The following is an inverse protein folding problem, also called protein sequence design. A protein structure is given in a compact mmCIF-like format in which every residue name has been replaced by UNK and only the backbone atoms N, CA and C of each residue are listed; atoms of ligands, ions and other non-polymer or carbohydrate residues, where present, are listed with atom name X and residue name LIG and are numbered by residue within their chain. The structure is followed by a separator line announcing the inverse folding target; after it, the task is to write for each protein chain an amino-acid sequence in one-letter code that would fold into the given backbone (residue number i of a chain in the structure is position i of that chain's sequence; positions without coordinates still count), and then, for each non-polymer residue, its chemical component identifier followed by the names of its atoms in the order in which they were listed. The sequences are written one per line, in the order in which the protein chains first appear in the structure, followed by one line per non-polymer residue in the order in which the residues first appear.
data_IF_571588017313
#
_entry.id   IF_571588017313
#
_cell.length_a   1.000
_cell.length_b   1.000
_cell.length_c   1.000
_cell.angle_alpha   90.00
_cell.angle_beta   90.00
_cell.angle_gamma   90.00
#
_symmetry.space_group_name_H-M   'P 1'
#
loop_
_entity.id
_entity.type
_entity.pdbx_description
1 polymer ?
#
# COMPACT_ATOMS: atom_id res chain seq x y z
N UNK A 1 -7.76 16.63 17.04
CA UNK A 1 -6.22 15.88 17.00
C UNK A 1 -5.20 16.57 16.50
N UNK A 2 -4.71 16.66 15.86
CA UNK A 2 -3.59 17.63 15.16
C UNK A 2 -2.51 16.48 14.67
N UNK A 3 -1.59 17.40 13.79
CA UNK A 3 -0.68 16.46 13.25
C UNK A 3 0.67 16.29 14.10
N UNK A 4 1.10 17.44 14.54
CA UNK A 4 1.78 17.41 15.23
C UNK A 4 2.01 16.08 16.49
N UNK A 5 0.89 15.82 16.56
CA UNK A 5 0.39 14.85 17.71
C UNK A 5 1.25 13.58 17.58
N UNK A 6 1.20 13.33 16.37
CA UNK A 6 1.75 12.11 15.63
C UNK A 6 3.90 12.26 15.14
N UNK A 7 4.22 13.42 15.55
CA UNK A 7 5.64 13.25 15.47
C UNK A 7 6.30 12.63 16.15
N UNK A 8 7.89 12.02 15.79
CA UNK A 8 8.42 11.30 16.40
C UNK A 8 9.51 11.71 15.85
N UNK A 9 11.37 11.42 16.31
CA UNK A 9 12.09 11.64 15.68
C UNK A 9 12.63 10.29 15.18
N UNK A 10 12.95 9.82 13.60
CA UNK A 10 12.98 8.69 13.18
C UNK A 10 14.35 8.54 12.41
N UNK A 11 15.55 8.06 13.19
CA UNK A 11 16.49 8.47 12.40
C UNK A 11 16.64 7.40 11.03
N UNK A 12 17.54 7.96 9.86
CA UNK A 12 17.27 7.46 8.70
C UNK A 12 17.89 6.35 8.54
N UNK A 13 18.79 5.91 9.36
CA UNK A 13 19.37 4.47 8.93
C UNK A 13 18.53 3.82 9.56
N UNK A 14 17.17 3.42 10.29
CA UNK A 14 16.58 2.85 10.67
C UNK A 14 15.31 2.52 9.13
N UNK A 15 15.35 3.03 8.16
CA UNK A 15 14.30 3.43 6.64
C UNK A 15 15.12 2.34 5.72
N UNK A 16 14.54 1.02 5.55
CA UNK A 16 14.72 -0.05 5.13
C UNK A 16 15.06 -0.45 3.91
N UNK A 17 16.49 -0.18 3.20
CA UNK A 17 16.90 0.11 1.90
C UNK A 17 16.47 -1.21 0.94
N UNK A 18 16.57 -2.17 1.78
CA UNK A 18 16.59 -3.50 1.49
C UNK A 18 15.30 -4.62 2.41
N UNK A 19 14.69 -5.89 1.58
CA UNK A 19 14.11 -6.49 2.25
C UNK A 19 14.86 -7.32 3.01
N UNK A 20 14.41 -8.06 4.52
CA UNK A 20 15.43 -9.00 5.00
C UNK A 20 15.55 -10.13 4.01
N UNK A 21 16.01 -11.23 3.83
CA UNK A 21 16.52 -12.13 2.93
C UNK A 21 15.82 -13.16 2.79
N UNK A 22 14.75 -13.94 4.05
CA UNK A 22 13.45 -14.38 3.39
C UNK A 22 12.73 -13.66 4.13
N UNK A 23 11.11 -13.79 4.04
CA UNK A 23 9.77 -12.63 3.39
C UNK A 23 10.02 -12.60 5.09
N UNK A 24 9.47 -14.48 5.42
CA UNK A 24 9.03 -14.73 7.15
C UNK A 24 10.41 -14.39 8.08
N UNK A 25 11.20 -13.95 7.68
CA UNK A 25 12.68 -13.54 9.36
C UNK A 25 12.61 -12.18 9.26
N UNK A 26 11.58 -11.05 8.85
CA UNK A 26 12.16 -10.10 9.39
C UNK A 26 11.45 -10.25 10.44
N UNK A 27 11.78 -8.70 11.68
CA UNK A 27 11.37 -8.82 13.30
C UNK A 27 10.18 -8.93 13.53
N UNK A 28 8.99 -9.13 14.08
CA UNK A 28 7.97 -8.65 14.70
C UNK A 28 7.89 -8.42 15.94
N UNK A 29 7.19 -7.50 16.28
CA UNK A 29 7.16 -6.86 17.35
C UNK A 29 5.30 -6.86 17.49
N UNK A 30 5.13 -7.64 18.71
CA UNK A 30 3.16 -7.89 18.96
C UNK A 30 3.15 -6.69 20.32
N UNK A 31 1.90 -6.16 20.04
CA UNK A 31 1.53 -5.46 21.17
C UNK A 31 -0.15 -6.01 21.07
N UNK A 32 -0.14 -6.35 22.56
CA UNK A 32 -1.62 -6.88 23.12
C UNK A 32 -2.15 -5.47 23.97
N UNK A 33 -3.26 -5.05 23.12
CA UNK A 33 -3.77 -3.80 23.67
C UNK A 33 -4.80 -3.73 25.24
N UNK A 34 -4.80 -5.18 25.47
CA UNK A 34 -5.56 -5.62 26.87
C UNK A 34 -4.64 -5.37 27.63
N UNK A 35 -3.59 -5.94 27.44
CA UNK A 35 -2.67 -5.44 28.58
C UNK A 35 -1.59 -4.89 28.97
N UNK A 36 -1.53 -3.88 27.44
CA UNK A 36 -0.77 -3.27 26.90
C UNK A 36 1.10 -3.31 27.07
N UNK A 37 1.35 -5.07 26.55
CA UNK A 37 2.09 -5.91 26.82
C UNK A 37 2.65 -5.29 25.14
N UNK A 38 4.13 -5.11 25.55
CA UNK A 38 5.24 -5.62 23.74
C UNK A 38 6.13 -6.67 24.16
N UNK A 39 5.84 -7.50 22.87
CA UNK A 39 7.12 -8.12 23.32
C UNK A 39 7.44 -8.63 21.38
N UNK A 40 8.59 -9.59 21.48
CA UNK A 40 9.43 -9.44 20.27
C UNK A 40 10.01 -11.05 19.73
N UNK A 41 9.37 -11.03 18.67
CA UNK A 41 9.55 -12.10 17.74
C UNK A 41 10.14 -12.33 16.12
N UNK A 42 10.13 -13.39 15.49
CA UNK A 42 10.45 -13.08 14.13
C UNK A 42 8.82 -13.40 13.22
N UNK A 43 8.88 -12.97 12.20
CA UNK A 43 7.55 -12.58 11.57
C UNK A 43 6.95 -14.21 10.86
N UNK A 44 7.82 -15.21 11.19
CA UNK A 44 7.24 -16.52 11.03
C UNK A 44 6.37 -17.10 12.59
N UNK A 45 6.98 -16.64 13.27
CA UNK A 45 6.54 -17.22 14.33
C UNK A 45 4.91 -16.67 14.61
N UNK A 46 4.54 -15.45 14.06
CA UNK A 46 3.22 -15.13 13.55
C UNK A 46 2.10 -16.35 13.64
N UNK A 47 2.40 -17.44 13.63
CA UNK A 47 1.17 -18.33 13.72
C UNK A 47 1.05 -19.09 14.81
N UNK A 48 1.78 -18.42 15.99
CA UNK A 48 1.56 -18.81 17.56
C UNK A 48 0.24 -18.01 18.25
N UNK A 49 -0.02 -16.79 17.47
CA UNK A 49 -0.97 -15.84 17.70
C UNK A 49 -2.65 -15.82 17.66
N UNK A 50 -2.65 -16.96 15.92
CA UNK A 50 -3.21 -17.29 15.90
C UNK A 50 -4.39 -19.24 15.91
N UNK A 51 -5.40 -19.10 15.87
CA UNK A 51 -6.11 -20.49 16.31
C UNK A 51 -7.37 -20.63 14.69
N UNK A 52 -7.41 -21.81 14.91
CA UNK A 52 -8.32 -22.40 13.99
C UNK A 52 -9.62 -21.70 14.12
N UNK A 53 -10.42 -21.74 12.76
CA UNK A 53 -11.03 -20.50 12.60
C UNK A 53 -10.90 -19.17 12.36
N UNK A 54 -9.42 -18.96 12.89
CA UNK A 54 -9.55 -17.44 12.99
C UNK A 54 -9.43 -16.77 10.85
N UNK A 55 -9.47 -15.65 10.92
CA UNK A 55 -9.08 -14.97 9.46
C UNK A 55 -8.53 -14.14 9.11
N UNK A 56 -7.60 -14.18 8.58
CA UNK A 56 -6.74 -13.05 7.75
C UNK A 56 -6.63 -12.79 6.46
N UNK A 57 -7.48 -11.20 6.29
CA UNK A 57 -7.69 -10.54 5.56
C UNK A 57 -6.37 -10.20 4.36
N UNK A 58 -6.19 -10.71 3.55
CA UNK A 58 -5.13 -10.06 2.44
C UNK A 58 -5.77 -8.89 1.49
N UNK A 59 -4.62 -8.27 1.45
CA UNK A 59 -5.08 -7.43 -0.26
C UNK A 59 -3.86 -7.96 -1.36
N UNK A 60 -5.26 -8.22 -2.60
CA UNK A 60 -4.55 -9.25 -3.48
C UNK A 60 -4.29 -8.31 -4.74
N UNK A 61 -4.17 -7.05 -4.78
CA UNK A 61 -3.64 -5.82 -5.35
C UNK A 61 -2.40 -6.21 -6.25
N UNK A 62 -1.94 -6.43 -7.24
CA UNK A 62 -1.02 -6.06 -7.77
C UNK A 62 -0.15 -5.04 -8.48
N UNK A 63 1.24 -4.80 -8.36
CA UNK A 63 1.96 -3.63 -8.25
C UNK A 63 1.87 -3.66 -9.98
N UNK A 64 2.10 -2.85 -10.68
CA UNK A 64 2.28 -2.98 -12.11
C UNK A 64 3.82 -1.54 -12.17
N UNK A 65 4.90 -2.01 -13.42
CA UNK A 65 5.68 -1.12 -13.35
C UNK A 65 5.58 0.11 -14.12
N UNK A 66 5.49 1.05 -13.28
CA UNK A 66 4.40 2.21 -13.24
C UNK A 66 5.28 3.39 -13.47
N UNK A 67 6.60 3.30 -13.45
CA UNK A 67 7.34 5.17 -13.42
C UNK A 67 8.45 4.20 -15.03
N UNK A 68 8.26 5.29 -15.62
CA UNK A 68 8.79 5.69 -16.92
C UNK A 68 9.80 6.79 -17.08
N UNK A 69 10.73 5.96 -17.77
CA UNK A 69 11.74 7.48 -18.41
C UNK A 69 11.60 7.63 -19.97
N UNK A 70 11.98 8.59 -20.19
CA UNK A 70 11.96 9.35 -21.49
C UNK A 70 12.21 10.35 -21.28
N UNK A 71 12.64 11.17 -23.03
CA UNK A 71 12.71 12.22 -23.12
C UNK A 71 11.63 13.66 -23.78
N UNK A 72 11.69 14.98 -23.82
CA UNK A 72 10.96 15.73 -24.22
C UNK A 72 10.90 15.75 -25.59
N UNK A 73 10.15 16.13 -26.51
CA UNK A 73 10.40 16.69 -27.94
C UNK A 73 11.02 17.46 -28.04
N UNK A 74 11.87 18.08 -28.85
CA UNK A 74 12.61 19.55 -29.36
C UNK A 74 13.52 19.61 -28.69
N UNK A 75 13.80 19.64 -27.37
CA UNK A 75 15.07 19.72 -26.69
C UNK A 75 15.64 18.37 -25.92
N UNK A 76 14.93 17.14 -25.94
CA UNK A 76 15.82 15.88 -25.87
C UNK A 76 15.69 15.66 -23.74
N UNK A 77 15.23 16.90 -23.38
CA UNK A 77 15.21 16.86 -21.59
C UNK A 77 14.62 15.29 -21.00
N UNK A 78 15.92 14.93 -20.46
CA UNK A 78 14.86 13.46 -19.40
C UNK A 78 13.88 14.23 -18.44
N UNK A 79 12.94 12.57 -18.66
CA UNK A 79 11.85 13.28 -17.94
C UNK A 79 11.48 12.15 -17.18
N UNK A 80 10.65 11.98 -16.20
CA UNK A 80 9.87 10.52 -15.79
C UNK A 80 8.65 10.63 -15.60
N UNK A 81 7.85 10.40 -16.04
CA UNK A 81 6.43 9.78 -16.01
C UNK A 81 6.11 8.77 -15.23
N UNK A 82 5.14 8.47 -13.87
CA UNK A 82 5.08 8.40 -13.32
C UNK A 82 3.40 7.24 -12.92
N UNK A 83 2.92 6.76 -13.83
CA UNK A 83 1.63 6.31 -14.29
C UNK A 83 0.99 6.47 -12.57
N UNK A 84 -0.41 6.65 -12.87
CA UNK A 84 -0.85 6.53 -11.63
C UNK A 84 -2.51 5.67 -11.76
N UNK A 85 -3.19 6.05 -12.97
CA UNK A 85 -4.41 5.31 -13.21
C UNK A 85 -4.71 5.39 -14.65
N UNK A 86 -4.84 4.53 -15.36
CA UNK A 86 -5.96 4.72 -16.56
C UNK A 86 -7.46 5.62 -16.62
N UNK A 87 -7.23 6.54 -17.46
CA UNK A 87 -8.85 7.04 -17.35
C UNK A 87 -9.59 6.69 -18.35
N UNK A 88 -8.82 6.12 -19.64
CA UNK A 88 -9.74 5.61 -20.61
C UNK A 88 -9.23 4.93 -21.59
N UNK A 89 -9.65 3.59 -21.51
CA UNK A 89 -8.68 2.39 -22.43
C UNK A 89 -8.68 2.72 -23.66
N UNK A 90 -9.49 3.30 -24.13
CA UNK A 90 -9.85 3.31 -25.41
C UNK A 90 -9.23 4.13 -26.49
N UNK A 91 -9.41 5.26 -25.74
CA UNK A 91 -7.99 6.70 -26.05
C UNK A 91 -6.84 6.50 -25.52
N UNK A 92 -6.65 5.93 -24.57
CA UNK A 92 -5.15 5.37 -23.97
C UNK A 92 -5.23 6.49 -23.28
N UNK A 93 -5.88 7.04 -22.24
CA UNK A 93 -5.80 8.60 -21.44
C UNK A 93 -5.24 7.87 -19.99
N UNK A 94 -4.33 8.62 -19.37
CA UNK A 94 -3.69 7.75 -18.11
C UNK A 94 -3.55 9.37 -17.32
N UNK A 95 -3.82 9.19 -16.11
CA UNK A 95 -3.57 10.21 -14.77
C UNK A 95 -2.04 10.06 -14.33
N UNK A 96 -1.26 10.91 -14.58
CA UNK A 96 0.50 10.77 -13.90
C UNK A 96 0.74 11.66 -13.12
N UNK A 97 1.91 11.54 -12.77
CA UNK A 97 2.92 12.63 -12.32
C UNK A 97 4.04 12.66 -13.05
N UNK A 98 4.73 13.55 -13.40
CA UNK A 98 5.82 14.72 -14.24
C UNK A 98 6.69 14.93 -13.41
N UNK A 99 8.20 14.45 -14.08
CA UNK A 99 9.35 15.23 -13.36
C UNK A 99 9.95 15.64 -14.31
N UNK A 100 10.88 16.72 -14.89
CA UNK A 100 10.07 17.93 -13.67
C UNK A 100 8.75 18.97 -14.60
N UNK A 101 8.63 18.67 -13.87
CA UNK A 101 6.38 19.45 -13.81
C UNK A 101 6.53 20.58 -14.78
N UNK A 102 7.45 21.60 -14.13
CA UNK A 102 7.69 22.72 -14.88
C UNK A 102 8.36 22.81 -16.24
N UNK A 103 8.61 22.15 -16.91
CA UNK A 103 9.02 21.67 -18.27
C UNK A 103 8.24 21.01 -18.90
N UNK A 104 7.10 20.15 -18.89
CA UNK A 104 6.04 19.22 -19.69
C UNK A 104 4.84 19.99 -19.54
N UNK A 105 3.99 20.59 -20.37
CA UNK A 105 3.10 21.32 -20.80
C UNK A 105 2.38 20.71 -22.21
N UNK A 106 0.82 21.55 -21.74
CA UNK A 106 -0.20 20.39 -22.91
C UNK A 106 0.48 21.00 -23.83
N UNK A 107 -0.26 19.68 -24.75
CA UNK A 107 0.83 19.85 -26.50
C UNK A 107 1.96 19.49 -26.30
N UNK A 108 3.20 18.65 -25.14
CA UNK A 108 4.11 18.49 -25.29
C UNK A 108 3.93 16.94 -25.85
N UNK A 109 5.09 16.68 -26.40
CA UNK A 109 5.34 14.77 -27.03
C UNK A 109 6.82 14.20 -26.02
N UNK A 110 6.23 13.30 -25.47
CA UNK A 110 7.07 12.56 -24.33
C UNK A 110 7.18 11.19 -25.03
N UNK A 111 9.08 10.88 -25.27
CA UNK A 111 9.12 9.77 -26.28
C UNK A 111 10.30 8.91 -25.08
N UNK A 112 9.72 7.48 -25.43
CA UNK A 112 10.01 6.31 -24.36
C UNK A 112 10.70 5.07 -24.93
N UNK A 113 11.32 4.78 -24.64
CA UNK A 113 12.33 3.50 -25.42
C UNK A 113 13.77 3.98 -25.79
N UNK A 114 14.29 3.22 -26.15
CA UNK A 114 15.74 3.90 -27.03
C UNK A 114 15.27 4.07 -28.53
N UNK A 115 14.38 3.82 -28.72
CA UNK A 115 13.79 3.55 -30.52
C UNK A 115 12.68 4.79 -31.08
N UNK A 116 12.02 5.36 -29.71
CA UNK A 116 10.85 5.94 -29.56
C UNK A 116 9.61 5.26 -29.81
N UNK A 117 9.66 4.15 -29.44
CA UNK A 117 8.93 2.98 -29.91
C UNK A 117 7.32 3.54 -28.57
N UNK A 118 7.66 4.72 -27.96
CA UNK A 118 6.48 4.60 -26.98
C UNK A 118 6.44 6.12 -26.83
N UNK A 119 5.09 7.11 -27.96
CA UNK A 119 4.93 8.51 -27.86
C UNK A 119 3.82 8.88 -26.97
N UNK A 120 3.86 9.86 -26.02
CA UNK A 120 3.22 10.45 -25.21
C UNK A 120 3.08 12.04 -25.22
N UNK A 121 1.50 12.01 -25.51
CA UNK A 121 0.99 13.81 -25.41
C UNK A 121 0.50 13.89 -24.32
N UNK A 122 0.67 15.49 -23.48
CA UNK A 122 0.40 15.93 -22.32
C UNK A 122 -1.32 16.37 -22.79
N UNK A 123 -2.43 16.36 -22.56
CA UNK A 123 -3.56 16.59 -22.63
C UNK A 123 -4.19 17.36 -21.85
N UNK A 124 -3.60 17.66 -20.36
CA UNK A 124 -4.30 18.34 -19.69
C UNK A 124 -3.23 18.01 -18.41
N UNK A 125 -3.39 19.27 -17.27
CA UNK A 125 -2.95 19.73 -16.20
C UNK A 125 -3.66 19.48 -14.79
N UNK A 126 -3.64 18.44 -14.58
CA UNK A 126 -4.48 18.10 -13.19
C UNK A 126 -4.16 18.55 -11.47
N UNK A 127 -3.19 18.55 -11.38
CA UNK A 127 -2.17 19.10 -10.65
C UNK A 127 -1.09 20.12 -10.53
N UNK A 128 -0.21 20.36 -9.82
CA UNK A 128 1.27 20.96 -9.61
C UNK A 128 1.88 20.19 -10.28
N UNK A 129 1.70 18.95 -9.88
CA UNK A 129 2.96 17.94 -11.14
C UNK A 129 2.15 16.64 -11.70
N UNK A 130 0.85 16.99 -11.25
CA UNK A 130 -0.29 16.12 -12.21
C UNK A 130 -0.35 16.20 -14.01
N UNK A 131 -0.64 15.44 -14.38
CA UNK A 131 -1.18 15.47 -16.20
C UNK A 131 -1.65 14.45 -16.66
N UNK A 132 -2.93 14.67 -17.65
CA UNK A 132 -3.82 13.63 -18.33
C UNK A 132 -2.62 13.74 -19.34
N UNK A 133 -1.79 12.12 -19.59
CA UNK A 133 -1.60 11.61 -20.76
C UNK A 133 -1.98 10.81 -21.99
N UNK A 134 -2.56 11.41 -23.01
CA UNK A 134 -2.82 10.23 -24.19
C UNK A 134 -1.28 9.40 -24.93
N UNK A 135 -1.47 7.92 -24.72
CA UNK A 135 -0.24 7.64 -25.51
C UNK A 135 -0.76 7.32 -26.91
N UNK A 136 -0.20 7.67 -27.95
CA UNK A 136 -0.13 7.33 -29.00
C UNK A 136 0.69 5.87 -29.66
N UNK A 137 0.05 5.09 -30.22
CA UNK A 137 0.36 3.80 -30.20
C UNK A 137 -0.20 3.07 -31.16
N UNK A 138 0.08 2.82 -32.46
CA UNK A 138 -0.27 1.85 -32.98
C UNK A 138 -0.11 0.23 -33.08
N UNK A 139 -1.74 -0.24 -32.05
CA UNK A 139 -1.30 -1.61 -32.28
C UNK A 139 -2.41 -2.01 -31.19
N UNK A 140 -2.84 -3.23 -31.07
CA UNK A 140 -3.77 -3.27 -29.86
C UNK A 140 -3.27 -2.89 -28.75
N UNK A 141 -4.53 -3.26 -27.53
CA UNK A 141 -4.28 -2.54 -26.13
C UNK A 141 -3.34 -3.66 -25.49
N UNK A 142 -3.94 -5.00 -25.84
CA UNK A 142 -2.82 -5.95 -25.16
C UNK A 142 -1.40 -5.15 -25.58
N UNK A 143 -0.70 -5.01 -27.03
CA UNK A 143 0.56 -4.80 -26.85
C UNK A 143 1.11 -3.54 -26.53
N UNK A 144 -0.05 -2.28 -26.41
CA UNK A 144 0.52 -0.83 -25.39
C UNK A 144 0.84 -1.65 -24.12
N UNK A 145 0.43 -2.56 -23.52
CA UNK A 145 0.20 -2.83 -22.12
C UNK A 145 1.42 -3.47 -22.30
N UNK A 146 2.05 -4.38 -23.20
CA UNK A 146 3.32 -5.22 -23.04
C UNK A 146 4.02 -4.08 -22.98
N UNK A 147 4.39 -3.36 -23.89
CA UNK A 147 5.30 -2.17 -24.08
C UNK A 147 5.13 -1.11 -22.50
N UNK A 148 4.34 -0.98 -21.95
CA UNK A 148 4.37 -0.48 -20.81
C UNK A 148 5.01 -1.35 -20.06
N UNK A 149 5.04 -2.33 -20.17
CA UNK A 149 5.82 -3.18 -18.91
C UNK A 149 6.94 -3.56 -19.52
N UNK A 150 7.23 -3.34 -20.93
CA UNK A 150 8.51 -3.62 -21.32
C UNK A 150 9.48 -2.15 -20.93
N UNK A 151 9.21 -1.04 -21.12
CA UNK A 151 9.56 0.15 -20.53
C UNK A 151 9.39 0.68 -19.43
N UNK A 152 8.22 0.05 -18.07
CA UNK A 152 8.46 0.35 -17.17
C UNK A 152 9.00 -0.33 -16.25
N UNK A 153 10.19 0.66 -15.36
CA UNK A 153 10.16 0.06 -13.50
C UNK A 153 9.21 -0.10 -12.70
N UNK A 154 9.61 -0.82 -11.68
CA UNK A 154 9.40 -0.98 -10.85
C UNK A 154 9.25 -0.09 -9.66
N UNK A 155 7.85 0.46 -8.96
CA UNK A 155 7.91 2.02 -8.92
C UNK A 155 8.23 2.07 -7.20
N UNK A 156 9.40 1.64 -7.04
CA UNK A 156 10.15 1.51 -5.25
C UNK A 156 9.67 3.25 -4.75
N UNK A 157 9.32 3.02 -3.26
CA UNK A 157 9.28 4.47 -2.95
C UNK A 157 10.39 4.99 -3.05
N UNK A 158 10.74 6.94 -2.84
CA UNK A 158 11.75 7.84 -3.14
C UNK A 158 12.80 7.47 -2.02
N UNK A 159 12.05 7.14 -0.49
CA UNK A 159 13.14 7.08 0.41
C UNK A 159 14.22 5.24 0.26
N UNK A 160 14.06 4.86 -0.43
CA UNK A 160 15.08 3.69 -1.21
C UNK A 160 15.84 4.45 -2.47
N UNK A 161 17.10 4.63 -1.31
CA UNK A 161 18.29 5.71 -2.54
C UNK A 161 19.25 4.69 -3.17
N UNK A 162 18.42 3.78 -4.30
CA UNK A 162 19.90 2.85 -4.79
C UNK A 162 19.29 2.46 -5.80
N UNK A 163 19.90 2.17 -7.05
CA UNK A 163 18.95 1.69 -8.29
C UNK A 163 18.31 0.56 -7.78
N UNK A 164 17.13 0.58 -8.82
CA UNK A 164 16.04 -0.44 -8.74
C UNK A 164 17.07 -1.70 -9.38
N UNK A 165 17.01 -2.77 -8.66
CA UNK A 165 17.45 -4.23 -8.99
C UNK A 165 16.45 -5.33 -9.12
N UNK A 166 17.26 -6.24 -10.56
CA UNK A 166 15.98 -7.09 -10.96
C UNK A 166 15.53 -8.17 -9.94
N UNK A 167 15.78 -8.39 -8.58
CA UNK A 167 14.73 -8.91 -7.82
C UNK A 167 13.89 -7.86 -7.15
N UNK A 168 13.54 -6.85 -7.12
CA UNK A 168 12.63 -5.78 -6.92
C UNK A 168 11.59 -5.83 -7.18
N UNK A 169 11.34 -6.32 -8.74
CA UNK A 169 10.00 -6.48 -9.49
C UNK A 169 9.59 -8.02 -8.44
N UNK A 170 10.12 -8.69 -8.13
CA UNK A 170 9.33 -9.84 -7.43
C UNK A 170 9.49 -9.84 -5.56
N UNK A 171 10.26 -8.92 -5.59
CA UNK A 171 10.55 -8.46 -3.92
C UNK A 171 9.49 -7.42 -3.53
N UNK A 172 9.34 -6.77 -4.39
CA UNK A 172 8.28 -5.64 -4.18
C UNK A 172 7.00 -6.09 -4.29
N UNK A 173 6.35 -7.07 -4.36
CA UNK A 173 4.97 -7.57 -4.95
C UNK A 173 5.05 -8.53 -3.94
N UNK A 174 3.78 -9.05 -3.27
CA UNK A 174 2.87 -9.96 -2.18
C UNK A 174 2.86 -11.30 -3.12
N UNK A 175 3.03 -12.30 -2.55
CA UNK A 175 3.16 -13.94 -2.88
C UNK A 175 1.86 -14.29 -3.43
N UNK A 176 0.80 -13.49 -3.18
CA UNK A 176 -0.91 -13.53 -3.34
C UNK A 176 -1.28 -12.28 -4.39
N UNK A 177 -0.41 -11.93 -4.97
CA UNK A 177 -0.70 -10.50 -6.14
C UNK A 177 -1.33 -11.27 -6.85
N UNK A 178 -2.58 -10.67 -7.14
CA UNK A 178 -3.40 -11.29 -8.43
C UNK A 178 -4.02 -10.24 -9.63
N UNK A 179 -4.63 -9.21 -8.93
CA UNK A 179 -5.37 -8.33 -9.84
C UNK A 179 -4.25 -6.39 -9.92
N UNK A 180 -3.88 -6.50 -11.17
CA UNK A 180 -3.04 -5.36 -11.35
C UNK A 180 -4.05 -3.98 -11.37
N UNK A 181 -3.19 -3.20 -10.88
CA UNK A 181 -4.10 -1.85 -10.80
C UNK A 181 -2.86 -0.80 -10.06
N UNK A 182 -2.18 -1.28 -9.22
CA UNK A 182 -1.59 -0.58 -7.77
C UNK A 182 -0.36 0.19 -8.24
N UNK A 183 0.54 1.31 -7.77
CA UNK A 183 1.59 1.63 -8.11
C UNK A 183 1.88 1.48 -6.96
N UNK A 184 1.73 1.05 -5.44
CA UNK A 184 2.90 0.77 -4.12
C UNK A 184 1.68 -0.89 -3.77
N UNK A 185 2.82 -1.37 -3.19
CA UNK A 185 2.49 -2.76 -2.26
C UNK A 185 1.87 -2.71 -1.41
N UNK A 186 1.14 -3.72 -0.96
CA UNK A 186 0.31 -3.70 0.37
C UNK A 186 1.57 -4.34 1.30
N UNK A 187 2.43 -3.31 1.60
CA UNK A 187 3.75 -4.11 2.03
C UNK A 187 3.94 -4.82 3.46
N UNK A 188 2.32 -4.89 4.09
CA UNK A 188 2.40 -6.02 5.26
C UNK A 188 2.53 -7.42 4.73
N UNK A 189 2.23 -7.48 3.57
CA UNK A 189 2.24 -8.78 2.76
C UNK A 189 3.63 -9.25 2.76
N UNK A 190 4.68 -8.28 2.24
CA UNK A 190 5.66 -8.65 2.14
C UNK A 190 6.06 -9.67 2.85
N UNK A 191 5.80 -9.71 4.06
CA UNK A 191 6.79 -10.15 5.18
C UNK A 191 5.75 -11.70 4.77
N UNK A 192 4.91 -12.18 4.28
CA UNK A 192 4.40 -13.72 3.65
C UNK A 192 5.00 -14.60 3.04
N UNK A 193 5.45 -16.03 3.19
CA UNK A 193 6.41 -16.56 2.25
C UNK A 193 4.76 -17.80 2.20
N UNK A 194 5.67 -18.27 0.56
CA UNK A 194 4.18 -19.26 0.08
C UNK A 194 4.59 -20.45 1.40
N UNK A 195 5.53 -20.97 2.03
CA UNK A 195 5.53 -21.62 3.50
C UNK A 195 4.80 -21.30 4.37
N UNK A 196 4.98 -20.16 4.78
CA UNK A 196 4.37 -19.51 6.26
C UNK A 196 2.46 -19.48 5.62
N UNK A 197 1.77 -19.32 4.76
CA UNK A 197 0.86 -19.03 3.88
C UNK A 197 -0.07 -20.73 3.92
N UNK A 198 1.02 -21.30 3.89
CA UNK A 198 0.76 -23.05 3.49
C UNK A 198 0.77 -23.46 4.63
N UNK A 199 1.46 -22.86 6.12
CA UNK A 199 1.19 -23.66 7.67
C UNK A 199 -0.06 -22.95 8.18
N UNK A 200 -0.20 -21.19 8.03
CA UNK A 200 -1.59 -21.17 8.14
C UNK A 200 -2.89 -21.47 7.76
N UNK A 201 -2.82 -22.50 6.39
CA UNK A 201 -3.76 -22.86 5.98
C UNK A 201 -4.25 -24.29 6.67
N UNK A 202 -3.02 -25.11 6.92
CA UNK A 202 -3.10 -26.48 7.70
C UNK A 202 -3.35 -26.47 8.95
N UNK A 203 -3.01 -25.01 9.97
CA UNK A 203 -3.97 -24.86 11.08
C UNK A 203 -4.92 -24.28 11.38
N UNK A 204 -5.71 -24.67 10.10
CA UNK A 204 -7.03 -24.20 10.09
C UNK A 204 -7.54 -22.57 9.72
N UNK A 205 -6.51 -21.87 9.68
CA UNK A 205 -6.81 -20.02 9.42
C UNK A 205 -7.24 -20.13 8.28
N UNK A 206 -8.36 -19.43 8.20
CA UNK A 206 -9.25 -18.69 6.79
C UNK A 206 -8.21 -17.56 5.95
N UNK A 207 -8.24 -17.37 5.02
CA UNK A 207 -7.63 -16.35 3.94
C UNK A 207 -8.82 -16.06 2.71
N UNK A 208 -9.02 -14.30 3.62
CA UNK A 208 -10.14 -14.21 2.72
C UNK A 208 -8.82 -12.82 1.80
N UNK A 209 -9.69 -12.49 0.42
CA UNK A 209 -9.23 -11.98 -0.22
C UNK A 209 -10.22 -10.39 -0.47
N UNK A 210 -9.61 -9.20 -0.65
CA UNK A 210 -9.97 -7.94 -0.86
C UNK A 210 -9.09 -7.23 -2.33
N UNK A 211 -9.44 -6.66 -2.73
CA UNK A 211 -8.07 -5.89 -3.85
C UNK A 211 -8.38 -4.30 -3.44
N UNK A 212 -7.76 -3.71 -3.17
CA UNK A 212 -7.76 -2.17 -2.54
C UNK A 212 -6.13 -1.90 -3.43
N UNK A 213 -6.30 -1.05 -4.85
CA UNK A 213 -5.07 -0.50 -5.78
C UNK A 213 -4.77 0.39 -5.21
N UNK A 214 -3.65 0.13 -4.40
CA UNK A 214 -3.03 1.44 -3.61
C UNK A 214 -2.52 2.72 -4.57
N UNK A 215 -3.16 3.43 -4.32
CA UNK A 215 -2.46 4.63 -5.09
C UNK A 215 -0.88 5.75 -4.40
N UNK A 216 -0.47 6.64 -4.69
CA UNK A 216 0.33 7.42 -4.08
C UNK A 216 -0.07 8.31 -2.98
N UNK A 217 -1.37 8.47 -3.05
CA UNK A 217 -1.81 9.18 -2.24
C UNK A 217 -1.07 8.90 -0.75
N UNK A 218 -1.59 7.64 -0.26
CA UNK A 218 -1.42 6.62 0.66
C UNK A 218 0.31 6.97 1.43
N UNK A 219 1.16 7.21 0.42
CA UNK A 219 2.34 7.75 0.87
C UNK A 219 2.83 9.37 0.97
N UNK A 220 1.33 10.37 0.66
CA UNK A 220 1.50 11.90 0.43
C UNK A 220 1.50 12.51 1.89
N UNK A 221 2.59 13.19 2.08
CA UNK A 221 2.40 13.83 3.29
C UNK A 221 1.34 14.51 3.93
N UNK A 222 0.28 14.70 4.80
CA UNK A 222 -0.77 15.24 5.70
C UNK A 222 -0.16 17.01 5.26
N UNK A 223 -0.59 18.08 5.10
CA UNK A 223 0.16 19.44 5.20
C UNK A 223 -0.94 20.15 5.93
N UNK A 224 -1.69 19.53 6.32
CA UNK A 224 -2.93 20.45 7.31
C UNK A 224 -2.83 19.68 8.87
N UNK A 225 -2.82 20.66 9.65
CA UNK A 225 -2.88 20.67 10.88
C UNK A 225 -3.97 20.02 11.83
N UNK A 226 -5.31 20.42 11.50
CA UNK A 226 -6.31 19.92 11.71
C UNK A 226 -6.31 18.75 10.93
N UNK A 227 -6.51 17.98 11.58
CA UNK A 227 -6.99 15.90 10.76
C UNK A 227 -8.04 16.40 10.13
N UNK A 228 -9.00 16.70 10.09
CA UNK A 228 -10.57 16.94 10.44
C UNK A 228 -10.16 17.76 8.84
N UNK A 229 -9.66 18.40 8.10
CA UNK A 229 -9.44 18.92 7.10
C UNK A 229 -8.75 18.18 6.26
N UNK A 230 -8.16 17.12 6.48
CA UNK A 230 -7.28 16.48 5.23
C UNK A 230 -8.47 15.73 4.66
N UNK A 231 -8.12 15.34 3.41
CA UNK A 231 -8.68 14.91 2.30
C UNK A 231 -7.83 13.62 1.50
N UNK A 232 -7.99 12.57 1.96
CA UNK A 232 -7.73 11.27 1.59
C UNK A 232 -7.93 10.89 -0.20
N UNK A 233 -6.65 10.88 -0.89
CA UNK A 233 -7.00 10.14 -2.38
C UNK A 233 -7.90 9.41 -2.16
N UNK A 234 -8.61 9.06 -3.44
CA UNK A 234 -9.82 8.07 -3.65
C UNK A 234 -8.74 7.11 -4.21
N UNK A 235 -9.23 5.47 -3.55
CA UNK A 235 -8.23 4.28 -4.21
C UNK A 235 -9.63 3.31 -4.55
N UNK A 236 -9.41 2.75 -5.50
CA UNK A 236 -10.49 1.41 -6.48
C UNK A 236 -10.31 0.36 -4.59
N UNK A 237 -11.66 -0.10 -4.55
CA UNK A 237 -11.74 -0.82 -3.79
C UNK A 237 -12.98 -2.61 -3.97
N UNK A 238 -12.58 -3.73 -4.03
CA UNK A 238 -13.24 -4.35 -4.54
C UNK A 238 -13.59 -5.57 -3.19
N UNK A 239 -14.37 -5.77 -2.74
CA UNK A 239 -14.80 -6.82 -1.78
C UNK A 239 -15.70 -7.91 -2.69
N UNK A 240 -15.07 -8.73 -2.43
CA UNK A 240 -16.32 -10.23 -2.78
C UNK A 240 -17.15 -10.53 -2.36
N UNK A 241 -18.59 -11.31 -2.45
CA UNK A 241 -19.70 -12.05 -1.66
C UNK A 241 -18.81 -12.95 -1.08
N UNK A 242 -17.94 -13.69 -1.34
CA UNK A 242 -17.24 -14.89 -0.73
C UNK A 242 -16.33 -14.46 0.37
N UNK A 243 -15.36 -13.31 -0.10
CA UNK A 243 -14.68 -12.75 1.16
C UNK A 243 -15.48 -12.51 2.65
N UNK A 244 -16.67 -11.30 2.14
CA UNK A 244 -17.94 -10.48 3.35
C UNK A 244 -18.35 -11.95 3.95
N UNK A 245 -19.01 -12.62 3.19
CA UNK A 245 -19.23 -14.09 3.61
C UNK A 245 -18.23 -14.87 4.90
N UNK A 246 -17.24 -14.82 4.18
CA UNK A 246 -15.87 -15.89 5.44
C UNK A 246 -15.94 -14.33 6.61
N UNK A 247 -15.60 -13.45 6.25
CA UNK A 247 -15.34 -12.78 7.20
C UNK A 247 -16.82 -12.66 8.49
N UNK A 248 -17.81 -12.26 7.99
CA UNK A 248 -19.25 -12.47 8.53
C UNK A 248 -19.20 -14.00 9.68
N UNK A 249 -18.18 -14.54 8.99
CA UNK A 249 -18.62 -16.08 9.42
C UNK A 249 -17.57 -16.17 10.84
N UNK A 250 -16.62 -15.51 10.91
CA UNK A 250 -15.80 -15.40 11.46
C UNK A 250 -16.23 -14.52 12.57
N UNK A 251 -17.05 -13.38 12.09
CA UNK A 251 -17.32 -12.16 13.54
C UNK A 251 -18.59 -12.98 13.90
N UNK A 252 -19.20 -13.65 13.89
CA UNK A 252 -20.31 -14.47 14.09
C UNK A 252 -20.16 -15.48 15.09
N UNK A 253 -18.87 -16.18 15.03
CA UNK A 253 -18.09 -16.88 15.35
C UNK A 253 -17.51 -16.39 16.72
N UNK A 254 -17.18 -15.05 17.13
CA UNK A 254 -16.35 -14.31 17.79
C UNK A 254 -14.78 -14.94 17.70
N UNK A 255 -14.45 -14.90 16.05
CA UNK A 255 -12.89 -15.00 15.95
C UNK A 255 -12.20 -14.07 15.96
N UNK A 256 -11.03 -14.14 15.83
CA UNK A 256 -10.13 -13.33 15.40
C UNK A 256 -9.97 -13.12 13.24
N UNK A 257 -10.39 -11.97 13.47
CA UNK A 257 -10.37 -11.02 12.03
C UNK A 257 -9.14 -10.31 11.97
N UNK A 258 -7.79 -10.55 11.46
CA UNK A 258 -6.59 -10.01 11.09
C UNK A 258 -6.71 -9.12 9.81
N UNK A 259 -6.79 -7.65 9.92
CA UNK A 259 -6.70 -6.79 8.89
C UNK A 259 -4.89 -7.03 8.76
N UNK A 260 -4.43 -7.62 7.41
CA UNK A 260 -3.34 -7.57 7.22
C UNK A 260 -2.88 -6.33 6.02
N UNK A 261 -2.30 -5.21 6.64
CA UNK A 261 -1.71 -3.91 6.38
C UNK A 261 -3.21 -2.83 6.56
N UNK A 262 -2.80 -1.94 6.42
CA UNK A 262 -3.53 -0.58 6.39
C UNK A 262 -4.51 -0.22 5.31
N UNK A 263 -4.49 -0.82 4.47
CA UNK A 263 -5.05 -0.75 3.19
C UNK A 263 -6.30 -1.63 3.65
N UNK A 264 -6.06 -3.18 3.86
CA UNK A 264 -6.93 -3.54 4.20
C UNK A 264 -8.00 -3.45 4.97
N UNK A 265 -7.41 -2.64 6.14
CA UNK A 265 -7.77 -1.94 7.53
C UNK A 265 -8.82 -1.30 6.96
N UNK A 266 -8.67 -0.30 5.83
CA UNK A 266 -9.57 1.03 5.15
C UNK A 266 -10.46 -0.02 4.57
N UNK A 267 -10.39 -0.91 4.10
CA UNK A 267 -11.16 -1.52 2.83
C UNK A 267 -12.25 -1.79 3.47
N UNK A 268 -11.74 -2.68 4.72
CA UNK A 268 -12.71 -3.47 5.61
C UNK A 268 -13.81 -2.83 6.57
N UNK A 269 -13.33 -1.11 6.57
CA UNK A 269 -14.07 -0.16 7.28
C UNK A 269 -14.66 0.79 6.71
N UNK A 270 -14.13 0.71 5.38
CA UNK A 270 -15.42 1.42 3.87
C UNK A 270 -16.42 0.50 3.39
N UNK A 271 -16.74 -0.97 3.83
CA UNK A 271 -18.13 -1.00 3.64
C UNK A 271 -18.92 -1.79 4.83
N UNK A 272 -18.55 -1.49 5.99
CA UNK A 272 -19.73 -1.66 6.77
C UNK A 272 -21.26 -1.40 6.78
N UNK A 273 -21.39 -2.40 7.07
CA UNK A 273 -23.45 -2.29 6.88
C UNK A 273 -23.65 -1.36 8.59
N UNK A 274 -25.21 -0.78 8.63
CA UNK A 274 -25.63 -0.50 9.83
C UNK A 274 -25.69 -1.22 10.77
N UNK A 275 -25.91 -2.92 10.73
CA UNK A 275 -26.00 -3.39 11.52
C UNK A 275 -24.40 -4.50 11.60
N UNK A 276 -23.06 -3.55 11.63
CA UNK A 276 -21.47 -4.14 12.11
C UNK A 276 -20.94 -5.43 11.43
N UNK A 277 -22.00 -5.48 10.07
CA UNK A 277 -21.34 -6.81 9.15
C UNK A 277 -20.74 -6.30 8.27
N UNK A 278 -19.46 -7.10 7.31
CA UNK A 278 -19.01 -6.89 6.08
C UNK A 278 -20.32 -6.69 4.92
N UNK A 279 -20.46 -5.84 4.42
CA UNK A 279 -20.68 -5.81 2.78
C UNK A 279 -19.57 -6.06 1.70
N UNK A 280 -20.38 -7.09 0.61
CA UNK A 280 -19.93 -7.25 -0.43
C UNK A 280 -19.16 -5.23 -0.92
N UNK A 281 -18.41 -5.00 -2.12
CA UNK A 281 -18.53 -3.85 -2.41
C UNK A 281 -17.61 -3.40 -4.18
N UNK A 282 -17.71 -2.68 -4.56
CA UNK A 282 -16.88 -2.29 -5.56
C UNK A 282 -17.37 -0.85 -5.84
N UNK A 283 -16.01 -0.39 -5.77
CA UNK A 283 -16.07 1.57 -6.16
C UNK A 283 -15.30 2.08 -5.14
N UNK A 284 -15.34 3.24 -5.05
CA UNK A 284 -13.81 4.11 -4.99
C UNK A 284 -14.38 4.61 -3.11
N UNK A 285 -12.97 4.05 -2.32
CA UNK A 285 -12.86 4.37 -0.86
C UNK A 285 -12.18 5.76 -0.99
N UNK A 286 -12.37 6.71 -0.25
CA UNK A 286 -11.30 8.02 0.22
C UNK A 286 -11.40 8.17 1.90
N UNK A 287 -11.99 6.48 2.64
CA UNK A 287 -11.99 6.61 4.26
C UNK A 287 -10.55 7.11 4.57
N UNK A 288 -10.64 8.11 5.59
CA UNK A 288 -9.67 8.74 6.51
C UNK A 288 -9.63 8.18 7.87
N UNK A 289 -8.82 7.01 8.27
CA UNK A 289 -9.38 7.03 10.03
C UNK A 289 -7.82 7.18 10.63
N UNK A 290 -8.63 8.32 11.59
CA UNK A 290 -7.70 8.37 13.02
C UNK A 290 -8.22 8.78 13.96
N UNK A 291 -7.26 8.60 15.17
CA UNK A 291 -8.19 8.66 16.64
C UNK A 291 -9.39 9.66 16.95
N UNK A 292 -10.42 9.92 17.66
CA UNK A 292 -10.96 8.52 18.15
C UNK A 292 -11.50 8.22 16.90
N UNK A 293 -11.41 6.62 16.70
CA UNK A 293 -12.14 5.63 15.42
C UNK A 293 -12.59 4.40 16.23
N UNK A 294 -13.61 3.87 16.14
CA UNK A 294 -14.37 2.43 16.77
C UNK A 294 -14.36 1.61 15.61
N UNK A 295 -13.55 0.85 15.80
CA UNK A 295 -13.46 -0.67 14.65
C UNK A 295 -14.79 -1.54 14.49
N UNK A 296 -15.44 -1.58 13.74
CA UNK A 296 -16.20 -2.46 13.45
C UNK A 296 -15.84 -4.11 12.83
N UNK A 297 -14.87 -4.26 12.08
CA UNK A 297 -14.65 -5.48 11.37
C UNK A 297 -13.40 -5.97 12.20
N UNK A 298 -12.47 -5.66 11.91
CA UNK A 298 -11.23 -6.30 12.24
C UNK A 298 -10.86 -5.99 14.00
N UNK A 299 -10.41 -7.49 14.12
CA UNK A 299 -9.94 -7.29 16.06
C UNK A 299 -8.28 -7.31 16.36
N UNK A 300 -7.76 -7.43 15.36
CA UNK A 300 -6.19 -7.38 15.56
C UNK A 300 -5.81 -7.02 13.90
N UNK A 301 -4.36 -6.64 14.04
CA UNK A 301 -3.83 -6.40 12.49
C UNK A 301 -2.54 -6.43 12.85
N UNK A 302 -1.90 -6.71 11.44
CA UNK A 302 -0.31 -6.84 11.02
C UNK A 302 -0.16 -5.27 10.16
N UNK A 303 0.67 -4.56 10.49
CA UNK A 303 1.03 -3.74 9.84
C UNK A 303 2.67 -3.73 9.83
N UNK A 304 3.44 -2.77 8.85
CA UNK A 304 4.75 -2.23 9.19
C UNK A 304 4.74 -0.83 10.14
N UNK A 305 5.63 -0.52 10.45
CA UNK A 305 6.61 0.46 11.19
C UNK A 305 6.16 2.02 10.11
N UNK A 306 5.58 2.64 10.51
CA UNK A 306 5.27 3.70 9.74
C UNK A 306 6.17 5.48 10.16
N UNK A 307 6.15 5.67 8.82
CA UNK A 307 7.10 7.39 9.12
C UNK A 307 6.15 8.31 10.16
N UNK A 308 6.67 9.29 10.33
CA UNK A 308 6.03 10.51 11.41
C UNK A 308 4.67 11.58 10.34
N UNK A 309 4.23 11.32 11.51
CA UNK A 309 2.90 12.27 10.60
C UNK A 309 2.12 12.06 9.36
N UNK A 310 2.36 10.49 9.30
CA UNK A 310 1.68 9.62 7.95
C UNK A 310 0.28 9.18 8.68
N UNK A 311 -0.70 8.97 7.57
CA UNK A 311 -2.35 8.65 7.41
C UNK A 311 -1.98 7.32 8.41
N UNK A 312 -1.13 6.79 7.98
CA UNK A 312 -1.06 4.99 8.24
C UNK A 312 -0.27 5.30 9.56
N UNK A 313 0.28 6.00 10.43
CA UNK A 313 0.32 6.19 11.56
C UNK A 313 -0.99 6.26 12.28
N UNK A 314 -1.32 7.16 11.80
CA UNK A 314 -2.91 8.11 12.62
C UNK A 314 -3.52 6.67 12.40
N UNK A 315 -3.96 5.59 11.78
CA UNK A 315 -4.86 4.33 11.86
C UNK A 315 -4.45 3.63 12.90
N UNK A 316 -3.08 3.55 12.49
CA UNK A 316 -2.52 2.60 13.84
C UNK A 316 -3.02 2.67 15.32
N UNK A 317 -2.29 4.21 15.24
CA UNK A 317 -2.80 5.13 16.78
C UNK A 317 -4.18 4.95 16.99
N UNK A 318 -5.10 5.11 15.75
CA UNK A 318 -6.68 4.85 16.13
C UNK A 318 -6.91 3.37 16.57
N UNK A 319 -5.98 2.64 16.36
CA UNK A 319 -6.35 0.83 16.48
C UNK A 319 -5.83 0.26 18.02
N UNK A 320 -4.38 0.85 18.39
CA UNK A 320 -4.36 0.47 19.44
C UNK A 320 -3.98 1.28 20.74
N UNK A 321 -4.46 2.85 20.37
CA UNK A 321 -4.13 3.74 21.29
C UNK A 321 -3.00 4.24 21.11
N UNK A 322 -3.05 5.84 21.21
CA UNK A 322 -2.12 6.71 20.89
C UNK A 322 -0.31 6.79 21.90
N UNK A 323 -0.82 6.52 22.81
CA UNK A 323 0.14 6.91 23.69
C UNK A 323 0.75 5.47 24.10
N UNK A 324 0.44 4.34 23.76
CA UNK A 324 0.50 2.76 23.66
C UNK A 324 1.40 2.79 21.99
N UNK A 325 1.18 3.18 21.31
CA UNK A 325 1.94 3.55 19.63
C UNK A 325 3.20 4.07 20.00
N UNK A 326 2.76 5.46 20.66
CA UNK A 326 4.18 5.91 20.73
C UNK A 326 5.18 5.27 21.85
N UNK A 327 4.89 4.81 22.82
CA UNK A 327 5.85 3.77 23.40
C UNK A 327 6.48 2.98 22.50
N UNK A 328 5.57 2.00 21.94
CA UNK A 328 6.25 0.79 20.98
C UNK A 328 7.03 1.49 19.99
N UNK A 329 6.87 2.63 19.50
CA UNK A 329 7.65 2.97 18.35
C UNK A 329 8.77 3.86 18.89
N UNK A 330 8.99 4.26 20.82
CA UNK A 330 10.35 4.60 21.04
C UNK A 330 10.82 3.14 21.33
N UNK A 331 10.04 2.39 21.69
CA UNK A 331 10.77 0.41 21.89
C UNK A 331 11.33 0.10 20.34
N UNK A 332 10.59 0.65 19.52
CA UNK A 332 11.08 0.26 17.96
C UNK A 332 12.79 0.42 17.68
N UNK A 333 12.52 1.93 18.00
CA UNK A 333 13.87 2.88 17.72
C UNK A 333 14.74 2.48 18.25
N UNK A 334 14.95 2.07 19.65
CA UNK A 334 15.65 2.24 20.77
C UNK A 334 16.63 0.41 20.52
N UNK A 335 15.65 -0.21 20.04
CA UNK A 335 15.98 -1.78 19.58
C UNK A 335 16.25 -2.05 18.49
N UNK A 336 16.09 -1.00 17.23
CA UNK A 336 17.00 -0.71 15.65
C UNK A 336 16.02 -1.48 14.76
N UNK A 337 15.14 -1.74 15.46
CA UNK A 337 13.49 -2.23 14.11
C UNK A 337 13.55 -1.04 13.09
N UNK A 338 13.76 -2.14 11.78
CA UNK A 338 13.63 -1.10 10.25
C UNK A 338 11.62 -0.26 10.23
N UNK A 339 11.96 0.41 9.57
CA UNK A 339 11.26 1.08 9.29
C UNK A 339 10.07 1.27 7.83
N UNK A 340 9.35 1.06 7.56
CA UNK A 340 8.67 1.68 6.28
C UNK A 340 8.37 0.47 5.29
N UNK A 341 8.96 0.16 4.07
CA UNK A 341 8.04 -0.62 3.29
C UNK A 341 8.62 -2.18 3.37
N UNK A 342 9.87 -1.97 2.87
CA UNK A 342 10.64 -3.48 3.49
C UNK A 342 11.31 -3.30 4.82
N UNK A 343 10.62 -2.56 5.94
CA UNK A 343 11.02 -2.76 7.09
C UNK A 343 10.77 -3.98 8.11
N UNK A 344 10.57 -4.05 9.41
CA UNK A 344 9.62 -4.91 10.14
C UNK A 344 8.29 -5.01 10.37
N UNK A 345 7.88 -5.81 11.14
CA UNK A 345 6.24 -5.80 11.26
C UNK A 345 6.12 -5.46 13.16
N UNK A 346 4.64 -4.88 12.79
CA UNK A 346 4.14 -5.23 13.91
C UNK A 346 2.74 -5.99 14.15
N UNK A 347 2.05 -6.91 14.81
CA UNK A 347 0.79 -7.77 15.04
C UNK A 347 0.37 -6.75 16.00
N UNK A 348 -0.97 -6.23 16.49
CA UNK A 348 -1.81 -5.72 17.28
C UNK A 348 -2.83 -6.45 17.19
N UNK A 349 -2.76 -6.86 18.87
CA UNK A 349 -3.74 -8.20 19.24
C UNK A 349 -4.77 -7.54 19.99
#
# INVERSE_FOLDING_TARGET
MKLSDFSFDLPNMLLAQRPSAGRDESRLMVLNRADQSISHHTFKDIIDFFDEGDVMVLNNTKVFPARLFGNKEKTGARIEVFLLRELNEEQRLWDVLVDPARKIRIGNKLYFGNDDSLVAEVIDNTTSRGRTLRFLFDGSYSEFRSKLKELGQTPLPKYINRPIEEEDEQRYQTIYAKHEGAVAAPTAGLHFSKHLIKRLQIKGIDLAELTLHVGLGTFSPVEVEDLSKHKMDSEELIITQDASDMVNNALSANRKICAVGTTVMRGLESSVSSIGTLNPYQGWTHKFIFPPYDFSIANCMITNFHTPKSTLLMMVSAFADVDFVKEAYKQAIKNKYNFYSYGDAMLIL
#
